data_IF_278305517433
#
_entry.id   IF_278305517433
#
_cell.length_a   1.000
_cell.length_b   1.000
_cell.length_c   1.000
_cell.angle_alpha   90.00
_cell.angle_beta   90.00
_cell.angle_gamma   90.00
#
_symmetry.space_group_name_H-M   'P 1'
#
loop_
_entity.id
_entity.type
_entity.pdbx_description
1 polymer ?
#
# COMPACT_ATOMS: atom_id res chain seq x y z
N UNK A 1 -9.93 -5.91 -29.48
CA UNK A 1 -10.91 -6.57 -28.44
C UNK A 1 -9.58 -5.54 -27.47
N UNK A 2 -10.48 -4.54 -26.68
CA UNK A 2 -9.91 -3.60 -25.36
C UNK A 2 -10.02 -4.66 -24.26
N UNK A 3 -9.04 -4.66 -23.31
CA UNK A 3 -8.82 -5.46 -22.17
C UNK A 3 -9.40 -4.51 -21.31
N UNK A 4 -10.85 -4.61 -20.76
CA UNK A 4 -12.05 -3.91 -19.73
C UNK A 4 -10.44 -4.00 -18.10
N UNK A 5 -10.77 -3.07 -18.13
CA UNK A 5 -9.82 -2.55 -16.45
C UNK A 5 -10.96 -2.87 -16.15
N UNK A 6 -11.07 -4.51 -15.28
CA UNK A 6 -11.85 -4.13 -14.29
C UNK A 6 -11.31 -4.12 -12.60
N UNK A 7 -11.40 -2.84 -12.29
CA UNK A 7 -11.89 -2.70 -10.97
C UNK A 7 -13.08 -2.31 -10.70
N UNK A 8 -14.23 -2.44 -11.41
CA UNK A 8 -15.35 -2.83 -10.66
C UNK A 8 -15.92 -4.29 -11.06
N UNK A 9 -16.12 -5.46 -9.99
CA UNK A 9 -16.89 -6.42 -10.01
C UNK A 9 -15.87 -7.84 -9.64
N UNK A 10 -15.50 -7.87 -8.45
CA UNK A 10 -15.35 -8.54 -7.93
C UNK A 10 -16.18 -8.51 -6.43
N UNK A 11 -17.27 -8.52 -5.78
CA UNK A 11 -17.83 -8.47 -4.71
C UNK A 11 -16.77 -7.36 -3.57
N UNK A 12 -16.82 -6.58 -3.36
CA UNK A 12 -15.50 -5.50 -2.65
C UNK A 12 -16.24 -5.91 -1.48
N UNK A 13 -16.32 -7.15 -1.23
CA UNK A 13 -16.70 -6.94 0.67
C UNK A 13 -15.57 -6.41 1.10
N UNK A 14 -16.65 -5.11 1.72
CA UNK A 14 -15.37 -4.45 2.87
C UNK A 14 -14.56 -5.16 3.80
N UNK A 15 -13.87 -5.73 3.53
CA UNK A 15 -13.14 -6.44 4.54
C UNK A 15 -12.21 -5.32 5.26
N UNK A 16 -13.30 -5.13 6.48
CA UNK A 16 -12.27 -3.88 7.56
C UNK A 16 -11.83 -2.77 6.46
N UNK A 17 -11.02 -2.15 7.39
CA UNK A 17 -10.43 -0.78 6.69
C UNK A 17 -9.24 -1.17 6.42
N UNK A 18 -8.60 0.01 5.09
CA UNK A 18 -7.13 -0.21 4.68
C UNK A 18 -6.57 0.12 5.43
N UNK A 19 -6.56 1.45 6.02
CA UNK A 19 -5.87 2.28 7.08
C UNK A 19 -6.50 2.77 8.40
N UNK A 20 -5.56 1.72 9.49
CA UNK A 20 -6.20 1.77 11.01
C UNK A 20 -6.30 3.00 11.40
N UNK A 21 -6.04 4.11 11.39
CA UNK A 21 -5.88 5.76 11.81
C UNK A 21 -7.54 5.91 11.32
N UNK A 22 -8.47 5.19 10.27
CA UNK A 22 -9.48 6.13 9.68
C UNK A 22 -10.64 4.93 10.91
N UNK A 23 -10.59 4.77 11.94
CA UNK A 23 -11.09 3.98 12.72
C UNK A 23 -11.15 4.44 13.86
N UNK A 24 -13.21 4.83 14.00
CA UNK A 24 -13.32 5.36 15.01
C UNK A 24 -12.92 5.64 16.62
N UNK A 25 -11.78 4.26 16.90
CA UNK A 25 -11.41 3.84 18.56
C UNK A 25 -10.49 3.36 17.73
N UNK A 26 -9.21 3.97 18.11
CA UNK A 26 -8.04 2.98 18.30
C UNK A 26 -7.72 2.33 19.12
N UNK A 27 -8.40 1.26 19.70
CA UNK A 27 -8.36 -0.24 20.23
C UNK A 27 -7.74 -1.23 20.43
N UNK A 28 -6.94 -2.24 21.05
CA UNK A 28 -6.20 -3.16 20.45
C UNK A 28 -7.23 -3.80 20.17
N UNK A 29 -8.46 -4.32 20.37
CA UNK A 29 -9.29 -4.96 20.02
C UNK A 29 -9.47 -4.89 18.78
N UNK A 30 -9.78 -3.92 18.38
CA UNK A 30 -10.53 -3.14 17.02
C UNK A 30 -9.80 -3.32 16.28
N UNK A 31 -7.88 -3.63 15.95
CA UNK A 31 -7.03 -3.41 15.35
C UNK A 31 -7.46 -5.18 15.04
N UNK A 32 -6.76 -5.43 16.09
CA UNK A 32 -7.11 -7.44 15.95
C UNK A 32 -8.11 -7.78 14.97
N UNK A 33 -9.37 -7.34 15.46
CA UNK A 33 -10.81 -7.57 14.23
C UNK A 33 -10.34 -7.19 13.10
N UNK A 34 -9.88 -6.35 12.45
CA UNK A 34 -9.69 -5.86 11.70
C UNK A 34 -8.55 -6.34 10.51
N UNK A 35 -7.34 -6.84 11.51
CA UNK A 35 -6.30 -7.94 10.83
C UNK A 35 -7.14 -9.20 10.68
N UNK A 36 -7.82 -9.65 11.62
CA UNK A 36 -8.07 -10.64 11.38
C UNK A 36 -9.67 -10.98 10.21
N UNK A 37 -10.20 -9.61 10.26
CA UNK A 37 -10.88 -9.43 8.87
C UNK A 37 -10.57 -9.45 7.85
N UNK A 38 -9.19 -8.86 7.47
CA UNK A 38 -8.92 -8.98 6.56
C UNK A 38 -7.81 -10.14 6.28
N UNK A 39 -6.90 -10.53 6.94
CA UNK A 39 -6.27 -12.05 6.85
C UNK A 39 -7.41 -12.73 6.23
N UNK A 40 -8.51 -13.07 6.89
CA UNK A 40 -9.55 -14.11 6.15
C UNK A 40 -10.13 -13.80 4.96
N UNK A 41 -10.15 -12.54 4.49
CA UNK A 41 -10.17 -11.89 2.86
C UNK A 41 -8.90 -12.65 1.95
N UNK A 42 -8.02 -12.97 2.34
CA UNK A 42 -6.57 -12.63 1.58
C UNK A 42 -5.59 -11.51 1.63
N UNK A 43 -6.20 -10.08 2.32
CA UNK A 43 -5.33 -9.07 2.11
C UNK A 43 -4.62 -8.71 3.71
N UNK A 44 -3.40 -9.37 2.92
CA UNK A 44 -2.09 -9.31 4.25
C UNK A 44 -1.57 -8.04 4.30
N UNK A 45 -1.46 -6.86 3.77
CA UNK A 45 -1.19 -5.78 3.78
C UNK A 45 -2.32 -4.30 4.19
N UNK A 46 -1.99 -3.30 5.48
CA UNK A 46 -2.57 -2.94 5.95
C UNK A 46 -2.16 -1.47 6.31
N UNK A 47 -2.72 -0.62 5.94
CA UNK A 47 -1.69 0.70 6.77
C UNK A 47 -2.19 1.24 7.98
N UNK A 48 -1.26 1.66 8.50
CA UNK A 48 -1.60 2.29 10.17
C UNK A 48 -1.02 3.74 9.81
N UNK A 49 -1.43 4.45 9.70
CA UNK A 49 -1.09 5.74 9.19
C UNK A 49 0.11 5.91 8.09
N UNK A 50 2.01 6.06 8.44
CA UNK A 50 2.52 6.14 7.62
C UNK A 50 3.26 4.73 7.72
N UNK A 51 3.06 4.16 8.28
CA UNK A 51 3.22 2.51 8.46
C UNK A 51 2.46 1.55 7.57
N UNK A 52 3.37 0.92 6.96
CA UNK A 52 2.51 -0.56 6.12
C UNK A 52 2.91 -1.50 7.23
N UNK A 53 1.47 -2.36 7.49
CA UNK A 53 1.40 -4.02 8.04
C UNK A 53 1.40 -5.00 7.47
N UNK A 54 2.49 -6.25 7.14
CA UNK A 54 2.33 -7.25 6.79
C UNK A 54 1.90 -8.24 7.24
N UNK A 55 1.19 -9.09 7.52
CA UNK A 55 0.57 -10.73 8.03
C UNK A 55 1.19 -11.33 6.96
N UNK A 56 1.89 -12.72 7.77
CA UNK A 56 2.31 -13.52 6.85
C UNK A 56 1.57 -14.66 6.52
N UNK A 57 0.96 -14.95 5.23
CA UNK A 57 0.09 -15.88 4.73
C UNK A 57 0.08 -17.36 4.84
N UNK A 58 1.20 -17.59 5.38
CA UNK A 58 2.04 -19.56 5.36
C UNK A 58 1.49 -20.23 4.34
N UNK A 59 0.93 -19.14 3.15
CA UNK A 59 0.90 -19.85 1.68
C UNK A 59 1.76 -19.09 0.68
N UNK A 60 1.99 -19.66 -0.49
CA UNK A 60 2.92 -18.51 -1.77
C UNK A 60 1.33 -17.92 -2.16
N UNK A 61 1.56 -17.19 -2.46
CA UNK A 61 0.19 -16.25 -3.04
C UNK A 61 0.99 -15.69 -4.23
N UNK A 62 0.35 -15.08 -5.19
CA UNK A 62 0.37 -15.15 -6.83
C UNK A 62 0.21 -13.61 -6.83
N UNK A 63 0.57 -12.54 -6.05
CA UNK A 63 0.96 -11.14 -5.36
C UNK A 63 1.99 -10.73 -6.04
N UNK A 64 2.96 -11.38 -6.68
CA UNK A 64 4.67 -10.26 -6.99
C UNK A 64 4.42 -10.73 -8.36
N UNK A 65 3.45 -10.13 -9.35
CA UNK A 65 3.78 -9.87 -10.53
C UNK A 65 3.91 -8.98 -11.19
N UNK A 66 4.68 -8.91 -12.59
CA UNK A 66 5.20 -7.51 -13.01
C UNK A 66 3.85 -6.73 -13.06
N UNK A 67 2.72 -7.45 -13.40
CA UNK A 67 1.20 -6.49 -13.37
C UNK A 67 1.26 -5.96 -12.73
N UNK A 68 1.32 -6.07 -10.99
CA UNK A 68 1.31 -5.13 -9.91
C UNK A 68 2.20 -3.87 -9.62
N UNK A 69 3.26 -4.80 -10.03
CA UNK A 69 4.60 -3.42 -10.02
C UNK A 69 3.99 -1.99 -11.34
N UNK A 70 3.48 -2.13 -12.75
CA UNK A 70 3.23 -1.80 -13.27
C UNK A 70 1.82 -0.89 -12.56
N UNK A 71 1.03 -1.34 -11.73
CA UNK A 71 0.12 -0.62 -10.85
C UNK A 71 0.79 0.12 -10.12
N UNK A 72 1.48 -0.17 -9.35
CA UNK A 72 2.24 0.81 -8.38
C UNK A 72 2.93 1.82 -8.64
N UNK A 73 3.96 1.58 -9.71
CA UNK A 73 4.66 2.57 -10.37
C UNK A 73 3.86 3.82 -10.23
N UNK A 74 4.73 4.67 -10.40
CA UNK A 74 3.11 5.87 -10.64
C UNK A 74 2.31 6.59 -10.01
N UNK A 75 1.41 5.53 -9.31
CA UNK A 75 0.24 5.86 -8.43
C UNK A 75 0.54 6.92 -7.20
N UNK A 76 -0.68 7.71 -7.01
CA UNK A 76 -0.15 8.33 -5.81
C UNK A 76 -0.88 7.34 -4.17
N UNK A 77 -0.32 7.67 -3.58
CA UNK A 77 -0.42 6.93 -2.48
C UNK A 77 -2.02 6.81 -2.06
N UNK A 78 -2.54 6.24 -1.27
CA UNK A 78 -3.94 5.73 -1.11
C UNK A 78 -4.74 5.57 -2.62
N UNK A 79 -3.94 5.77 -4.02
CA UNK A 79 -5.15 5.67 -5.35
C UNK A 79 -5.03 4.04 -5.28
N UNK A 80 -4.45 2.69 -4.91
CA UNK A 80 -4.56 1.51 -4.33
C UNK A 80 -4.49 1.16 -3.47
N UNK A 81 -4.78 -0.25 -3.60
CA UNK A 81 -4.99 -1.10 -1.57
C UNK A 81 -3.09 -0.90 -1.02
N UNK A 82 -3.23 -0.97 0.01
CA UNK A 82 -1.90 -1.02 0.87
C UNK A 82 -1.59 -2.38 0.09
N UNK A 83 0.10 -2.33 -0.31
CA UNK A 83 0.86 -2.91 -0.65
C UNK A 83 2.28 -2.68 -0.35
N UNK A 84 3.20 -3.40 -0.56
CA UNK A 84 4.65 -3.04 -0.60
C UNK A 84 5.25 -2.30 -1.36
N UNK A 85 4.98 -2.37 -2.95
CA UNK A 85 5.15 -1.96 -4.00
C UNK A 85 5.31 -0.43 -3.98
N UNK A 86 3.48 0.17 -3.30
CA UNK A 86 3.09 1.84 -3.06
C UNK A 86 4.68 2.23 -2.48
N UNK A 87 5.03 1.52 -1.35
CA UNK A 87 5.67 1.99 0.02
C UNK A 87 7.33 2.03 -0.96
N UNK A 88 7.91 1.62 -1.80
CA UNK A 88 8.62 1.04 -2.06
C UNK A 88 9.01 2.35 -3.19
N UNK A 89 7.73 2.58 -4.03
CA UNK A 89 7.95 3.50 -5.06
C UNK A 89 8.51 4.95 -4.23
N UNK A 90 7.35 5.19 -3.63
CA UNK A 90 7.31 6.38 -2.74
C UNK A 90 8.86 6.83 -1.98
N UNK A 91 9.62 5.80 -1.10
CA UNK A 91 10.72 5.85 -0.72
C UNK A 91 11.99 6.08 -2.35
N UNK A 92 11.54 5.24 -3.41
CA UNK A 92 12.58 5.76 -4.20
C UNK A 92 12.50 6.73 -4.95
N UNK A 93 11.09 7.18 -4.79
CA UNK A 93 11.06 8.60 -5.41
C UNK A 93 11.45 9.67 -4.54
N UNK A 94 11.37 9.99 -3.51
CA UNK A 94 12.02 10.76 -2.16
C UNK A 94 13.22 10.56 -2.08
N UNK A 95 13.90 9.60 -2.48
CA UNK A 95 15.62 9.03 -2.44
C UNK A 95 15.98 9.86 -3.56
N UNK A 96 15.21 10.04 -5.01
CA UNK A 96 15.39 10.69 -6.07
C UNK A 96 15.66 12.62 -6.07
N UNK A 97 14.30 12.51 -5.29
CA UNK A 97 14.02 14.64 -5.46
C UNK A 97 15.12 14.41 -3.71
N UNK A 98 15.56 13.62 -2.63
CA UNK A 98 16.60 14.24 -1.74
C UNK A 98 17.12 14.14 -2.60
N UNK A 99 17.94 13.41 -3.10
CA UNK A 99 19.26 13.37 -3.92
C UNK A 99 19.75 14.94 -4.87
N UNK A 100 18.32 15.19 -5.34
CA UNK A 100 18.98 16.31 -6.17
C UNK A 100 18.59 17.92 -5.56
N UNK A 101 18.14 17.44 -4.29
CA UNK A 101 18.10 18.87 -3.21
C UNK A 101 19.39 19.02 -2.33
N UNK A 102 20.02 17.86 -2.16
CA UNK A 102 21.49 17.40 -1.77
C UNK A 102 22.58 18.28 -2.37
N UNK A 103 22.35 18.68 -3.57
CA UNK A 103 23.54 19.42 -4.95
C UNK A 103 24.26 20.93 -3.77
N UNK A 104 24.66 21.04 -2.97
CA UNK A 104 25.06 22.84 -2.81
C UNK A 104 25.64 23.34 -3.94
N UNK A 105 24.98 23.69 -5.27
CA UNK A 105 25.49 24.28 -6.27
C UNK A 105 25.24 25.89 -5.56
N UNK A 106 26.19 26.41 -5.53
CA UNK A 106 26.22 27.58 -5.42
C UNK A 106 26.29 28.46 -4.10
N UNK A 107 27.31 28.42 -3.37
CA UNK A 107 27.83 29.51 -2.38
C UNK A 107 28.85 30.50 -3.46
N UNK A 108 28.30 31.58 -3.76
CA UNK A 108 28.94 32.40 -4.58
C UNK A 108 30.01 33.25 -3.59
N UNK A 109 31.78 33.04 -4.30
CA UNK A 109 32.57 33.76 -3.65
C UNK A 109 32.34 35.13 -3.28
#
# INVERSE_FOLDING_TARGET
>A
QGSKYHWQSQNVKQSGVDDMVLLSKIAEDAIVENLKKRYMDDYIFTYIGPVLISVNPFKQMPYFTDREIELYQGAAQYENPPHIYALTDNMYRNMMIDSENQSPSTMPF
#
